data_IF_275819872794
#
_entry.id   IF_275819872794
#
_cell.length_a   1.000
_cell.length_b   1.000
_cell.length_c   1.000
_cell.angle_alpha   90.00
_cell.angle_beta   90.00
_cell.angle_gamma   90.00
#
_symmetry.space_group_name_H-M   'P 1'
#
loop_
_entity.id
_entity.type
_entity.pdbx_description
1 polymer ?
#
# COMPACT_ATOMS: atom_id res chain seq x y z
N UNK A 1 -0.23 14.48 15.26
CA UNK A 1 -1.08 13.53 14.29
C UNK A 1 0.37 12.40 14.89
N UNK A 2 -0.52 11.51 15.01
CA UNK A 2 0.34 10.27 15.39
C UNK A 2 1.08 9.53 14.49
N UNK A 3 2.38 9.52 13.87
CA UNK A 3 2.64 8.68 12.81
C UNK A 3 3.27 7.40 12.92
N UNK A 4 2.63 6.90 14.34
CA UNK A 4 2.77 4.99 14.39
C UNK A 4 1.22 4.65 13.81
N UNK A 5 0.33 5.34 14.25
CA UNK A 5 -0.48 4.94 13.65
C UNK A 5 -0.88 3.86 12.31
N UNK A 6 -1.47 3.06 12.38
CA UNK A 6 -1.90 2.08 10.67
C UNK A 6 -2.64 3.05 10.11
N UNK A 7 -2.01 3.03 8.53
CA UNK A 7 -3.11 3.43 7.22
C UNK A 7 -3.08 2.76 6.64
N UNK A 8 -4.20 3.18 5.71
CA UNK A 8 -4.71 2.23 4.43
C UNK A 8 -5.15 3.22 3.77
N UNK A 9 -4.67 2.85 2.10
CA UNK A 9 -5.73 3.26 0.75
C UNK A 9 -5.44 2.49 -0.24
N UNK A 10 -6.26 3.55 -1.62
CA UNK A 10 -6.41 2.28 -2.67
C UNK A 10 -5.04 2.79 -3.05
N UNK A 11 -4.58 1.93 -3.72
CA UNK A 11 -2.77 2.43 -3.79
C UNK A 11 -2.97 2.33 -5.72
N UNK A 12 -3.99 2.06 -6.59
CA UNK A 12 -3.90 2.12 -7.82
C UNK A 12 -5.00 3.59 -8.37
N UNK A 13 -4.57 3.61 -9.41
CA UNK A 13 -5.89 4.86 -10.17
C UNK A 13 -7.22 4.48 -9.40
N UNK A 14 -8.08 5.10 -9.79
CA UNK A 14 -9.29 4.75 -9.64
C UNK A 14 -10.23 4.94 -10.87
N UNK A 15 -10.82 3.49 -11.40
CA UNK A 15 -10.92 3.19 -12.88
C UNK A 15 -11.62 2.10 -13.04
N UNK A 16 -11.90 1.68 -14.10
CA UNK A 16 -12.04 0.28 -14.46
C UNK A 16 -10.41 -0.28 -14.78
N UNK A 17 -10.05 -0.62 -13.94
CA UNK A 17 -9.09 -1.66 -14.42
C UNK A 17 -9.03 -3.07 -13.63
N UNK A 18 -8.31 -3.70 -14.26
CA UNK A 18 -8.84 -5.10 -14.27
C UNK A 18 -8.16 -6.06 -12.62
N UNK A 19 -7.28 -5.16 -12.09
CA UNK A 19 -6.12 -4.87 -10.69
C UNK A 19 -6.24 -3.80 -10.12
N UNK A 20 -6.63 -4.07 -8.88
CA UNK A 20 -6.67 -3.09 -8.01
C UNK A 20 -6.34 -3.43 -6.54
N UNK A 21 -5.00 -2.26 -5.98
CA UNK A 21 -4.61 -2.58 -4.53
C UNK A 21 -5.04 -1.65 -3.88
N UNK A 22 -5.62 -1.94 -2.22
CA UNK A 22 -5.41 -1.39 -1.00
C UNK A 22 -4.08 -2.09 -0.56
N UNK A 23 -3.24 -1.34 0.02
CA UNK A 23 -2.14 -0.95 1.15
C UNK A 23 -2.40 -0.59 2.24
N UNK A 24 -2.04 -1.41 3.08
CA UNK A 24 -1.73 -0.81 4.76
C UNK A 24 -0.66 -1.16 5.22
N UNK A 25 -0.46 -0.01 6.04
CA UNK A 25 1.12 0.62 6.53
C UNK A 25 1.20 0.42 7.68
N UNK A 26 2.17 0.27 8.70
CA UNK A 26 1.78 0.57 10.54
C UNK A 26 1.84 -1.44 11.02
N UNK A 27 2.36 -0.41 12.92
CA UNK A 27 2.48 -1.78 13.80
C UNK A 27 1.18 -3.13 13.78
N UNK A 28 -0.03 -2.61 13.18
CA UNK A 28 -1.46 -3.41 13.25
C UNK A 28 -1.25 -4.11 12.20
N UNK A 29 -0.70 -4.36 11.08
CA UNK A 29 -0.29 -5.22 9.63
C UNK A 29 -0.71 -6.79 9.94
N UNK A 30 0.15 -7.40 10.92
CA UNK A 30 -0.03 -8.69 11.97
C UNK A 30 -0.84 -9.04 11.97
N UNK A 31 -2.04 -8.07 12.57
CA UNK A 31 -3.19 -8.71 13.07
C UNK A 31 -4.10 -8.58 12.31
N UNK A 32 -4.38 -7.26 11.65
CA UNK A 32 -5.22 -7.01 10.61
C UNK A 32 -4.95 -8.08 9.51
N UNK A 33 -4.12 -8.69 9.05
CA UNK A 33 -4.02 -9.76 8.33
C UNK A 33 -4.39 -11.16 8.67
N UNK A 34 -4.27 -11.69 9.58
CA UNK A 34 -5.24 -12.68 10.10
C UNK A 34 -6.66 -12.36 10.04
N UNK A 35 -6.98 -11.15 10.29
CA UNK A 35 -9.08 -10.91 9.98
C UNK A 35 -8.94 -11.06 8.73
N UNK A 36 -8.11 -10.41 7.73
CA UNK A 36 -8.72 -10.19 6.54
C UNK A 36 -8.46 -11.40 5.24
N UNK A 37 -7.01 -11.91 6.14
CA UNK A 37 -7.15 -13.59 4.91
C UNK A 37 -6.97 -14.63 6.14
N UNK A 38 -6.93 -14.52 7.02
CA UNK A 38 -7.17 -15.60 8.30
C UNK A 38 -5.69 -16.29 8.25
N UNK A 39 -4.82 -15.63 8.29
CA UNK A 39 -3.45 -15.69 8.27
C UNK A 39 -2.57 -14.48 7.89
N UNK A 40 -1.20 -14.79 8.72
CA UNK A 40 0.01 -13.66 7.77
C UNK A 40 0.90 -14.11 6.60
N UNK A 41 0.83 -13.65 5.52
CA UNK A 41 1.51 -14.48 4.60
C UNK A 41 2.92 -14.68 5.27
N UNK A 42 3.28 -15.74 4.36
CA UNK A 42 5.09 -15.39 4.87
C UNK A 42 5.57 -14.40 4.36
N UNK A 43 6.20 -13.66 4.22
CA UNK A 43 7.30 -11.94 3.53
C UNK A 43 7.94 -12.49 2.32
N UNK A 44 7.17 -11.29 1.26
CA UNK A 44 7.63 -10.99 0.44
C UNK A 44 7.06 -12.52 -0.55
N UNK A 45 6.15 -13.20 -0.21
CA UNK A 45 5.87 -14.49 -1.36
C UNK A 45 4.26 -14.28 -1.58
N UNK A 46 3.98 -13.79 -2.76
CA UNK A 46 2.40 -13.73 -3.56
C UNK A 46 1.83 -14.65 -3.09
N UNK A 47 0.86 -14.73 -2.64
CA UNK A 47 -0.33 -15.84 -2.27
C UNK A 47 -1.93 -15.63 -2.82
N UNK A 48 -2.35 -16.61 -3.39
CA UNK A 48 -4.25 -16.61 -3.64
C UNK A 48 -4.58 -16.44 -2.10
N UNK A 49 -5.57 -15.24 -1.88
CA UNK A 49 -6.20 -15.28 -0.58
C UNK A 49 -7.79 -14.85 -0.96
N UNK A 50 -8.73 -15.47 -0.23
CA UNK A 50 -9.79 -14.88 -0.18
C UNK A 50 -10.03 -13.54 0.89
N UNK A 51 -10.29 -12.49 0.26
CA UNK A 51 -10.15 -11.23 1.10
C UNK A 51 -11.31 -10.67 2.02
N UNK A 52 -12.03 -10.93 3.33
CA UNK A 52 -12.66 -11.35 4.09
C UNK A 52 -12.92 -9.78 4.94
N UNK A 53 -14.11 -9.41 5.43
CA UNK A 53 -14.15 -8.55 6.45
C UNK A 53 -14.51 -9.18 7.74
N UNK A 54 -14.91 -8.51 8.85
CA UNK A 54 -14.97 -8.52 10.32
C UNK A 54 -15.90 -9.75 10.84
N UNK A 55 -17.04 -9.84 9.82
CA UNK A 55 -18.29 -10.73 9.84
C UNK A 55 -17.78 -12.39 9.13
N UNK A 56 -16.14 -12.60 7.92
CA UNK A 56 -16.01 -13.30 7.94
C UNK A 56 -16.46 -13.49 6.04
N UNK A 57 -17.20 -12.92 5.75
CA UNK A 57 -17.75 -12.50 4.62
C UNK A 57 -16.40 -12.24 3.23
N UNK A 58 -16.58 -12.98 2.06
CA UNK A 58 -15.62 -12.81 1.06
C UNK A 58 -15.84 -11.62 0.39
N UNK A 59 -15.21 -10.69 0.50
CA UNK A 59 -15.37 -9.37 -0.17
C UNK A 59 -14.94 -9.49 -1.47
N UNK A 60 -13.68 -9.84 -2.05
CA UNK A 60 -12.72 -10.11 -2.87
C UNK A 60 -11.75 -11.20 -2.97
N UNK A 61 -11.39 -11.72 -4.48
CA UNK A 61 -10.13 -12.56 -3.64
C UNK A 61 -8.42 -12.03 -4.66
N UNK A 62 -7.80 -12.26 -4.80
CA UNK A 62 -6.45 -12.33 -5.46
C UNK A 62 -5.03 -12.72 -4.44
N UNK A 63 -4.50 -11.66 -4.99
CA UNK A 63 -2.92 -11.72 -4.42
C UNK A 63 -2.65 -10.82 -3.12
N UNK A 64 -2.23 -12.14 -1.79
CA UNK A 64 -1.52 -11.05 -0.82
C UNK A 64 -0.08 -10.82 -0.87
N UNK A 65 0.41 -9.69 -0.32
CA UNK A 65 1.91 -9.76 -0.67
C UNK A 65 2.16 -8.98 1.22
N UNK A 66 3.01 -9.50 2.13
CA UNK A 66 3.08 -8.70 2.98
C UNK A 66 4.95 -8.71 2.86
N UNK A 67 4.91 -7.39 3.78
CA UNK A 67 6.21 -6.66 3.53
C UNK A 67 6.57 -6.83 5.49
N UNK A 68 7.35 -7.34 6.05
CA UNK A 68 7.92 -7.01 7.87
C UNK A 68 8.28 -6.04 7.50
N UNK A 69 8.11 -5.01 8.54
CA UNK A 69 9.31 -4.39 9.11
C UNK A 69 10.68 -4.72 9.47
N UNK A 70 11.59 -3.98 9.38
CA UNK A 70 11.99 -2.89 7.83
C UNK A 70 12.30 -2.98 6.59
N UNK A 71 12.00 -4.09 6.48
CA UNK A 71 12.15 -4.41 4.67
C UNK A 71 10.71 -4.13 4.21
N UNK A 72 10.33 -3.36 4.06
CA UNK A 72 9.28 -2.76 3.26
C UNK A 72 9.47 -1.08 2.68
N UNK A 73 8.66 -0.83 1.57
CA UNK A 73 8.39 0.65 1.06
C UNK A 73 8.71 1.47 2.31
N UNK A 74 7.79 2.00 3.31
CA UNK A 74 7.51 2.70 4.49
C UNK A 74 8.61 2.29 5.14
N UNK A 75 9.01 1.13 5.50
CA UNK A 75 10.19 0.84 6.99
C UNK A 75 9.15 0.69 7.60
N UNK A 76 7.75 -0.09 7.83
CA UNK A 76 6.88 -0.29 8.60
C UNK A 76 6.27 -1.41 7.96
N UNK A 77 5.24 -2.39 8.60
CA UNK A 77 4.66 -3.42 8.05
C UNK A 77 3.85 -3.08 7.44
N UNK A 78 3.97 -3.71 5.93
CA UNK A 78 3.08 -3.29 4.84
C UNK A 78 2.33 -4.65 4.41
N UNK A 79 1.13 -4.42 4.03
CA UNK A 79 0.66 -5.41 3.42
C UNK A 79 -0.34 -4.88 2.06
N UNK A 80 -0.18 -5.55 0.90
CA UNK A 80 -0.79 -5.38 -0.48
C UNK A 80 -1.83 -6.38 -0.51
N UNK A 81 -2.93 -5.99 -0.71
CA UNK A 81 -4.03 -6.85 -1.15
C UNK A 81 -4.75 -6.14 -3.06
N UNK A 82 -4.57 -7.52 -3.74
CA UNK A 82 -4.21 -7.39 -5.01
C UNK A 82 -5.53 -7.86 -5.44
N UNK A 83 -6.29 -7.29 -5.49
CA UNK A 83 -7.81 -7.95 -5.81
C UNK A 83 -8.46 -7.52 -7.43
N UNK A 84 -9.66 -6.98 -7.20
CA UNK A 84 -10.14 -6.70 -8.76
C UNK A 84 -10.45 -5.00 -8.58
N UNK A 85 -10.11 -4.44 -9.32
CA UNK A 85 -10.19 -3.07 -10.04
C UNK A 85 -10.81 -1.89 -9.99
N UNK A 86 -12.48 -2.66 -9.90
CA UNK A 86 -13.86 -2.38 -10.03
C UNK A 86 -14.16 -0.92 -8.32
N UNK A 87 -14.08 0.20 -9.03
CA UNK A 87 -14.24 1.17 -7.96
C UNK A 87 -15.14 0.26 -6.57
N UNK A 88 -16.11 0.19 -6.79
CA UNK A 88 -17.11 -0.39 -5.89
C UNK A 88 -16.50 -1.77 -5.02
N UNK A 89 -15.68 -2.51 -5.89
CA UNK A 89 -15.42 -3.92 -4.86
C UNK A 89 -14.56 -3.17 -4.06
N UNK A 90 -13.32 -2.01 -4.62
CA UNK A 90 -11.53 -1.69 -3.62
C UNK A 90 -12.66 -0.60 -3.04
N UNK A 91 -13.94 -0.12 -2.65
CA UNK A 91 -14.21 0.74 -1.97
C UNK A 91 -14.65 0.19 -0.47
N UNK A 92 -15.29 -0.87 -0.93
CA UNK A 92 -15.74 -1.99 0.49
C UNK A 92 -14.70 -3.18 0.80
N UNK A 93 -13.68 -3.03 0.35
CA UNK A 93 -12.92 -3.41 0.93
C UNK A 93 -11.91 -2.37 1.62
N UNK A 94 -11.70 -1.49 1.09
CA UNK A 94 -10.99 -0.24 1.73
C UNK A 94 -11.47 -0.19 3.02
N UNK A 95 -13.20 -0.10 3.07
CA UNK A 95 -14.20 0.16 3.98
C UNK A 95 -14.24 -0.42 5.03
N UNK A 96 -13.80 -1.82 5.00
CA UNK A 96 -13.64 -3.12 5.55
C UNK A 96 -12.49 -2.39 6.51
N UNK A 97 -11.23 -2.58 5.89
CA UNK A 97 -10.36 -2.44 6.47
C UNK A 97 -10.12 -1.32 7.45
N UNK A 98 -10.71 -0.12 6.95
CA UNK A 98 -11.44 1.02 7.71
C UNK A 98 -11.80 0.59 9.26
N UNK A 99 -13.04 -0.22 9.21
CA UNK A 99 -13.41 -0.61 10.32
C UNK A 99 -12.76 -1.24 11.30
N UNK A 100 -11.59 -1.77 11.47
CA UNK A 100 -10.53 -2.55 11.71
C UNK A 100 -10.06 -1.39 12.61
N UNK A 101 -10.67 0.09 13.06
CA UNK A 101 -9.61 0.75 13.60
C UNK A 101 -8.40 1.43 12.72
N UNK A 102 -8.04 1.29 11.53
CA UNK A 102 -7.10 1.63 10.60
C UNK A 102 -7.74 3.17 10.02
N UNK A 103 -6.54 3.68 9.71
CA UNK A 103 -6.94 5.16 9.20
C UNK A 103 -6.70 5.78 8.12
N UNK A 104 -7.48 6.20 7.51
CA UNK A 104 -7.22 6.51 6.00
C UNK A 104 -6.00 7.46 5.93
N UNK A 105 -5.09 6.90 4.75
CA UNK A 105 -3.83 7.57 4.89
C UNK A 105 -4.01 9.20 3.89
N UNK A 106 -3.41 10.18 4.33
CA UNK A 106 -3.12 11.16 3.25
C UNK A 106 -2.98 11.23 2.08
N UNK A 107 -2.89 11.92 1.03
CA UNK A 107 -1.96 11.90 -0.08
C UNK A 107 -0.54 12.12 -0.29
N UNK A 108 0.02 11.16 -0.23
CA UNK A 108 1.24 11.08 -0.18
C UNK A 108 2.19 10.28 0.96
N UNK A 109 1.40 10.27 2.12
CA UNK A 109 1.69 9.49 2.91
C UNK A 109 2.43 8.04 3.14
N UNK A 110 2.34 7.25 2.74
CA UNK A 110 3.17 6.29 2.48
C UNK A 110 4.63 6.47 1.85
N UNK A 111 4.95 7.42 0.69
CA UNK A 111 6.22 7.91 1.18
C UNK A 111 6.77 9.08 2.04
N UNK A 112 6.20 9.69 2.72
CA UNK A 112 6.35 10.47 3.88
C UNK A 112 6.75 9.31 5.02
N UNK A 113 6.37 8.32 5.48
CA UNK A 113 6.52 7.53 5.91
C UNK A 113 7.62 6.71 5.52
N UNK A 114 7.71 6.53 4.49
CA UNK A 114 9.39 5.81 4.09
C UNK A 114 10.67 7.22 4.63
N UNK A 115 10.48 8.46 3.78
CA UNK A 115 11.15 9.62 4.33
C UNK A 115 11.34 9.18 6.09
N UNK A 116 10.51 9.55 6.75
CA UNK A 116 10.50 9.83 8.24
C UNK A 116 11.53 8.45 8.53
N UNK A 117 11.09 7.45 8.07
CA UNK A 117 11.71 6.04 8.68
C UNK A 117 13.03 5.84 8.00
N UNK A 118 13.57 6.69 7.41
CA UNK A 118 14.90 6.70 6.62
C UNK A 118 15.13 5.86 5.54
N UNK A 119 13.70 5.64 4.93
CA UNK A 119 13.93 4.64 3.41
C UNK A 119 14.22 5.46 2.33
N UNK A 120 14.41 6.60 2.38
CA UNK A 120 14.37 7.61 1.06
C UNK A 120 14.66 8.84 2.15
N UNK A 121 15.29 9.76 1.12
CA UNK A 121 15.71 10.67 1.12
C UNK A 121 14.36 11.91 0.96
N UNK A 122 14.45 12.96 1.21
CA UNK A 122 13.68 13.84 0.28
C UNK A 122 13.89 14.52 -0.81
N UNK A 123 14.83 14.27 -1.52
CA UNK A 123 15.00 14.61 -3.21
C UNK A 123 14.55 12.95 -3.59
N UNK A 124 14.71 11.78 -3.44
CA UNK A 124 14.20 10.28 -3.51
C UNK A 124 12.41 10.81 -3.08
N UNK A 125 11.71 11.33 -2.26
CA UNK A 125 10.38 11.04 -2.42
C UNK A 125 10.01 12.27 -3.44
N UNK A 126 10.37 13.08 -3.66
CA UNK A 126 10.23 14.15 -4.23
C UNK A 126 10.18 13.86 -6.40
N UNK A 127 11.41 13.16 -5.98
CA UNK A 127 11.37 11.96 -7.48
C UNK A 127 10.50 11.15 -7.57
N UNK A 128 9.81 10.63 -6.79
CA UNK A 128 8.70 9.68 -7.24
C UNK A 128 7.47 9.76 -7.43
N UNK A 129 7.17 11.09 -7.11
CA UNK A 129 6.17 12.01 -7.13
C UNK A 129 5.90 12.71 -8.36
N UNK A 130 7.60 13.16 -9.31
CA UNK A 130 7.76 13.92 -10.49
C UNK A 130 7.52 12.19 -11.30
N UNK A 131 8.18 10.97 -11.28
CA UNK A 131 7.60 9.81 -11.93
C UNK A 131 6.51 9.72 -12.08
N UNK A 132 5.73 9.96 -11.02
CA UNK A 132 3.93 9.09 -11.07
C UNK A 132 3.28 10.52 -11.83
N UNK A 133 3.64 11.86 -12.58
CA UNK A 133 3.51 12.78 -12.45
C UNK A 133 3.87 13.09 -14.10
N UNK A 134 4.82 12.03 -14.46
CA UNK A 134 5.80 12.68 -15.99
C UNK A 134 4.89 12.20 -16.90
N UNK A 135 4.87 13.23 -17.82
CA UNK A 135 3.96 12.65 -19.26
C UNK A 135 5.17 12.69 -20.15
N UNK A 136 6.07 12.72 -20.48
CA UNK A 136 7.10 12.72 -21.11
C UNK A 136 8.20 11.23 -21.08
N UNK A 137 9.04 10.66 -21.78
CA UNK A 137 9.88 9.71 -21.60
C UNK A 137 11.04 10.33 -20.84
N UNK A 138 11.43 11.50 -21.27
CA UNK A 138 12.63 12.41 -20.82
C UNK A 138 12.13 12.92 -19.38
N UNK A 139 11.21 13.32 -19.17
CA UNK A 139 11.05 13.35 -17.43
C UNK A 139 10.85 12.81 -17.04
N UNK A 140 10.27 11.01 -17.00
CA UNK A 140 10.30 10.12 -16.44
C UNK A 140 12.01 9.53 -16.12
N UNK A 141 12.70 9.67 -17.25
CA UNK A 141 13.97 9.29 -17.15
C UNK A 141 14.75 9.87 -16.43
N UNK A 142 14.67 11.70 -16.11
CA UNK A 142 15.27 12.46 -14.94
C UNK A 142 15.23 12.00 -13.77
N UNK A 143 13.76 11.49 -13.58
CA UNK A 143 12.81 11.14 -12.22
C UNK A 143 13.20 10.23 -11.67
N UNK A 144 13.76 9.19 -12.48
CA UNK A 144 14.14 7.66 -12.15
C UNK A 144 15.66 7.81 -11.96
N UNK A 145 16.73 8.71 -12.76
CA UNK A 145 18.20 8.92 -12.11
C UNK A 145 18.13 9.83 -10.53
N UNK A 146 16.83 10.86 -10.27
CA UNK A 146 16.91 11.22 -8.98
C UNK A 146 16.71 10.34 -7.76
N UNK A 147 15.54 9.06 -8.29
CA UNK A 147 15.11 8.23 -7.56
C UNK A 147 16.55 7.25 -7.35
N UNK A 148 17.01 6.96 -8.37
CA UNK A 148 18.36 6.37 -7.79
C UNK A 148 19.68 6.62 -7.43
N UNK A 149 19.68 7.90 -6.78
CA UNK A 149 20.54 9.16 -6.48
C UNK A 149 21.81 9.53 -7.26
N UNK A 150 21.11 9.61 -8.56
CA UNK A 150 22.17 10.46 -9.65
C UNK A 150 21.60 11.72 -9.85
N UNK A 151 22.50 12.88 -9.76
CA UNK A 151 21.90 14.41 -10.02
C UNK A 151 22.76 14.78 -10.93
#
# INVERSE_FOLDING_TARGET
>A
MNNTDTIAAIATPLGRGGIGIVRISGDQVPHLAEILLGKLPAPRVATFHHFKNQQGDTLDHGIALYFPAPHSFTGEHLLELQGHGGIVILDMLLQAVLQLGVRLARPGEFSERAFLNGKIDLTQAEAIADLIDSSSEQAARSALRSLDGEF
#
